data_IF_701544338986
#
_entry.id   IF_701544338986
#
_cell.length_a   1.000
_cell.length_b   1.000
_cell.length_c   1.000
_cell.angle_alpha   90.00
_cell.angle_beta   90.00
_cell.angle_gamma   90.00
#
_symmetry.space_group_name_H-M   'P 1'
#
loop_
_entity.id
_entity.type
_entity.pdbx_description
1 polymer ?
#
# COMPACT_ATOMS: atom_id res chain seq x y z
N UNK A 1 12.18 8.06 21.06
CA UNK A 1 10.92 8.54 21.32
C UNK A 1 10.51 8.39 19.81
N UNK A 2 10.95 8.23 18.80
CA UNK A 2 10.34 7.51 17.18
C UNK A 2 10.15 6.37 16.75
N UNK A 3 10.18 5.76 18.01
CA UNK A 3 10.17 4.23 17.08
C UNK A 3 8.25 3.92 17.64
N UNK A 4 8.02 4.62 18.25
CA UNK A 4 6.49 4.64 18.32
C UNK A 4 5.37 4.67 17.65
N UNK A 5 5.86 5.66 16.62
CA UNK A 5 5.25 6.53 15.38
C UNK A 5 4.51 5.52 14.43
N UNK A 6 5.88 4.26 14.42
CA UNK A 6 5.65 2.94 12.96
C UNK A 6 5.28 2.57 13.16
N UNK A 7 4.59 1.63 15.07
CA UNK A 7 3.95 0.75 15.13
C UNK A 7 2.55 1.02 15.18
N UNK A 8 1.84 1.79 14.79
CA UNK A 8 0.53 2.52 14.66
C UNK A 8 0.21 2.16 13.32
N UNK A 9 -0.69 0.39 13.83
CA UNK A 9 -1.81 -0.10 12.98
C UNK A 9 -2.66 0.95 12.61
N UNK A 10 -2.61 1.30 11.01
CA UNK A 10 -3.84 2.22 10.42
C UNK A 10 -4.79 1.06 10.41
N UNK A 11 -5.83 1.12 11.65
CA UNK A 11 -6.88 0.28 11.76
C UNK A 11 -8.37 0.94 10.95
N UNK A 12 -8.15 1.86 9.96
CA UNK A 12 -9.24 2.48 9.44
C UNK A 12 -8.88 3.02 7.95
N UNK A 13 -9.92 2.68 6.68
CA UNK A 13 -9.72 2.59 5.35
C UNK A 13 -9.79 4.47 5.29
N UNK A 14 -10.57 4.96 6.15
CA UNK A 14 -10.19 6.62 5.92
C UNK A 14 -9.09 7.24 6.35
N UNK A 15 -8.52 6.76 7.06
CA UNK A 15 -7.34 7.26 7.73
C UNK A 15 -6.34 6.83 6.93
N UNK A 16 -6.30 5.89 6.40
CA UNK A 16 -5.14 5.43 4.98
C UNK A 16 -4.93 6.38 3.69
N UNK A 17 -6.50 6.54 3.44
CA UNK A 17 -6.77 7.65 2.43
C UNK A 17 -6.47 8.83 2.74
N UNK A 18 -6.80 9.37 3.78
CA UNK A 18 -6.41 10.22 4.17
C UNK A 18 -4.48 10.59 3.90
N UNK A 19 -3.70 10.09 4.73
CA UNK A 19 -2.71 9.82 4.80
C UNK A 19 -2.19 10.05 3.21
N UNK A 20 -2.78 9.50 2.13
CA UNK A 20 -2.19 9.40 1.27
C UNK A 20 -2.32 10.20 0.53
N UNK A 21 -3.52 10.79 0.67
CA UNK A 21 -4.32 12.55 -0.05
C UNK A 21 -3.27 13.11 -0.09
N UNK A 22 -2.77 13.75 1.62
CA UNK A 22 -1.95 14.43 2.32
C UNK A 22 -0.08 14.57 2.15
N UNK A 23 -0.15 13.46 1.78
CA UNK A 23 1.62 12.80 1.12
C UNK A 23 1.43 13.15 -0.02
N UNK A 24 0.49 12.58 -0.76
CA UNK A 24 0.83 13.44 -2.48
C UNK A 24 0.48 14.64 -2.71
N UNK A 25 -0.61 14.96 -2.27
CA UNK A 25 -0.41 17.40 -2.04
C UNK A 25 0.74 17.64 -1.81
N UNK A 26 1.55 16.96 -0.46
CA UNK A 26 2.55 17.43 -0.28
C UNK A 26 3.73 17.04 -0.99
N UNK A 27 3.77 16.56 -1.76
CA UNK A 27 4.47 15.75 -3.12
C UNK A 27 4.46 16.68 -4.48
N UNK A 28 3.24 17.44 -4.40
CA UNK A 28 2.60 18.10 -5.35
C UNK A 28 3.44 19.50 -4.94
N UNK A 29 2.98 19.93 -4.02
CA UNK A 29 3.95 21.46 -3.39
C UNK A 29 5.26 21.24 -3.10
N UNK A 30 6.32 20.60 -3.36
CA UNK A 30 7.88 19.84 -3.21
C UNK A 30 7.48 20.20 -5.20
N UNK A 31 7.29 19.61 -5.30
CA UNK A 31 7.18 20.34 -7.33
C UNK A 31 7.50 21.56 -7.37
N UNK A 32 6.15 21.83 -6.73
CA UNK A 32 5.90 23.49 -7.33
C UNK A 32 6.94 24.03 -6.71
N UNK A 33 7.25 23.99 -5.83
CA UNK A 33 8.75 24.30 -5.01
C UNK A 33 10.15 24.45 -6.18
N UNK A 34 10.22 23.06 -6.63
CA UNK A 34 11.55 23.04 -7.12
C UNK A 34 10.72 23.85 -8.92
N UNK A 35 9.99 23.92 -9.22
CA UNK A 35 9.51 24.20 -10.69
C UNK A 35 9.70 25.72 -10.36
N UNK A 36 9.42 26.72 -9.22
CA UNK A 36 9.51 28.18 -8.81
C UNK A 36 11.36 27.88 -8.88
N UNK A 37 12.25 27.32 -7.74
CA UNK A 37 13.32 27.23 -8.02
C UNK A 37 14.13 27.32 -9.41
N UNK A 38 13.67 26.27 -9.97
CA UNK A 38 14.25 26.27 -11.65
C UNK A 38 13.76 27.53 -12.49
N UNK A 39 12.60 27.79 -11.89
CA UNK A 39 12.07 29.05 -12.92
C UNK A 39 13.02 30.53 -12.71
N UNK A 40 13.30 30.85 -11.59
CA UNK A 40 14.06 31.35 -10.61
C UNK A 40 15.52 31.85 -10.98
N UNK A 41 15.96 30.27 -11.23
CA UNK A 41 17.98 29.96 -11.57
C UNK A 41 17.96 29.89 -13.03
N UNK A 42 17.22 29.83 -13.75
CA UNK A 42 17.40 29.44 -15.18
C UNK A 42 16.73 30.28 -15.92
N UNK A 43 15.50 31.30 -15.96
CA UNK A 43 14.68 32.36 -16.53
C UNK A 43 13.30 31.58 -16.62
N UNK A 44 12.74 31.38 -17.94
CA UNK A 44 12.32 31.56 -18.41
C UNK A 44 12.28 31.54 -19.83
N UNK A 45 13.45 30.00 -20.02
CA UNK A 45 14.56 29.81 -21.10
C UNK A 45 14.34 28.58 -21.79
N UNK A 46 14.89 28.37 -22.80
CA UNK A 46 14.22 27.24 -23.77
C UNK A 46 15.04 25.96 -22.68
N UNK A 47 15.93 26.07 -22.01
CA UNK A 47 16.73 25.19 -21.28
C UNK A 47 15.77 24.42 -20.18
N UNK A 48 14.86 25.39 -19.42
CA UNK A 48 13.98 24.76 -18.73
C UNK A 48 13.07 24.22 -19.19
N UNK A 49 12.04 24.40 -20.53
CA UNK A 49 11.91 23.68 -21.01
C UNK A 49 11.98 22.24 -21.99
N UNK A 50 13.76 22.38 -22.12
CA UNK A 50 14.29 21.01 -22.29
C UNK A 50 14.16 19.96 -21.41
N UNK A 51 14.23 20.50 -20.15
CA UNK A 51 14.14 19.83 -18.79
C UNK A 51 13.21 19.48 -18.46
N UNK A 52 12.08 19.78 -18.42
CA UNK A 52 10.87 19.66 -18.40
C UNK A 52 10.52 18.38 -19.68
N UNK A 53 10.44 18.88 -21.17
CA UNK A 53 10.10 17.70 -21.54
C UNK A 53 10.89 16.19 -21.27
N UNK A 54 12.17 15.97 -21.01
CA UNK A 54 13.13 14.84 -20.72
C UNK A 54 12.28 14.56 -19.63
N UNK A 55 11.63 14.61 -19.03
CA UNK A 55 10.77 14.19 -17.61
C UNK A 55 9.17 13.73 -18.66
N UNK A 56 8.80 13.87 -19.43
CA UNK A 56 7.48 13.44 -19.95
C UNK A 56 7.61 11.83 -20.67
N UNK A 57 8.25 11.57 -20.87
CA UNK A 57 8.72 10.24 -21.67
C UNK A 57 8.96 9.33 -20.52
N UNK A 58 9.70 9.20 -20.01
CA UNK A 58 9.46 8.87 -18.46
C UNK A 58 8.28 8.51 -17.70
N UNK A 59 7.75 9.82 -17.55
CA UNK A 59 6.35 9.73 -16.74
C UNK A 59 5.17 9.45 -17.37
N UNK A 60 5.43 9.21 -18.73
CA UNK A 60 4.37 8.48 -19.35
C UNK A 60 4.19 6.99 -19.33
N UNK A 61 5.31 6.38 -19.61
CA UNK A 61 5.64 5.11 -19.26
C UNK A 61 5.26 4.70 -17.94
N UNK A 62 5.46 5.08 -17.21
CA UNK A 62 4.96 5.06 -15.71
C UNK A 62 3.67 5.46 -15.76
N UNK A 63 2.73 6.15 -15.99
CA UNK A 63 1.72 6.14 -15.76
C UNK A 63 0.73 5.17 -16.88
N UNK A 64 1.61 4.75 -17.65
CA UNK A 64 0.58 3.70 -18.22
C UNK A 64 1.26 2.56 -17.94
N UNK A 65 2.06 1.71 -17.66
CA UNK A 65 2.38 0.68 -17.50
C UNK A 65 2.61 0.78 -15.64
N UNK A 66 2.98 1.07 -14.93
CA UNK A 66 2.44 0.95 -13.47
C UNK A 66 1.26 1.64 -12.85
N UNK A 67 1.01 2.85 -12.96
CA UNK A 67 -0.14 3.03 -12.75
C UNK A 67 -1.42 2.60 -13.36
N UNK A 68 -1.15 2.72 -14.83
CA UNK A 68 -2.62 1.34 -15.47
C UNK A 68 -2.02 0.31 -15.51
N UNK A 69 -1.58 -0.80 -16.00
CA UNK A 69 -1.68 -1.63 -16.58
C UNK A 69 -0.92 -2.39 -15.21
N UNK A 70 0.13 -2.68 -14.36
CA UNK A 70 0.74 -3.08 -13.58
C UNK A 70 -0.71 -3.13 -11.77
N UNK A 71 -1.18 -1.72 -11.90
CA UNK A 71 -2.13 -1.74 -10.74
C UNK A 71 -3.43 -2.82 -10.87
N UNK A 72 -3.78 -2.17 -12.04
CA UNK A 72 -5.79 -3.12 -12.52
C UNK A 72 -5.36 -4.37 -12.50
N UNK A 73 -4.08 -5.01 -12.44
CA UNK A 73 -3.95 -6.61 -12.70
C UNK A 73 -3.02 -7.06 -11.47
N UNK A 74 -2.33 -6.04 -10.48
CA UNK A 74 -1.85 -6.48 -9.67
C UNK A 74 -2.62 -6.42 -7.96
N UNK A 75 -3.36 -5.13 -8.13
CA UNK A 75 -4.00 -4.91 -6.81
C UNK A 75 -4.89 -6.05 -6.23
N UNK A 76 -5.91 -6.71 -7.42
CA UNK A 76 -6.91 -7.27 -6.99
C UNK A 76 -6.34 -8.84 -6.79
N UNK A 77 -5.04 -9.26 -7.49
CA UNK A 77 -4.38 -10.64 -7.88
C UNK A 77 -3.99 -10.33 -5.92
N UNK A 78 -3.62 -9.28 -5.59
CA UNK A 78 -2.71 -9.83 -4.02
C UNK A 78 -3.71 -9.45 -2.92
N UNK A 79 -4.79 -8.55 -3.23
CA UNK A 79 -6.06 -8.70 -2.24
C UNK A 79 -6.98 -10.31 -2.38
N UNK A 80 -6.97 -10.99 -3.65
CA UNK A 80 -7.43 -12.22 -3.29
C UNK A 80 -6.70 -12.95 -2.40
N UNK A 81 -5.11 -13.27 -2.88
CA UNK A 81 -4.02 -13.48 -2.06
C UNK A 81 -4.08 -13.69 -0.49
N UNK A 82 -4.41 -12.29 -0.26
CA UNK A 82 -4.12 -11.89 1.17
C UNK A 82 -5.28 -12.50 2.05
N UNK A 83 -6.93 -12.58 1.53
CA UNK A 83 -7.65 -13.04 1.67
C UNK A 83 -8.13 -14.26 2.10
N UNK A 84 -7.65 -15.12 0.63
CA UNK A 84 -7.34 -16.85 0.67
C UNK A 84 -6.44 -17.19 1.93
N UNK A 85 -5.07 -16.67 2.41
CA UNK A 85 -4.36 -17.12 3.02
C UNK A 85 -4.94 -16.98 4.32
N UNK A 86 -5.60 -15.78 4.62
CA UNK A 86 -6.29 -15.41 6.30
C UNK A 86 -7.57 -15.83 6.66
N UNK A 87 -7.92 -17.23 5.53
CA UNK A 87 -9.03 -17.60 5.37
C UNK A 87 -8.81 -19.21 5.88
N UNK A 88 -7.59 -19.34 5.55
CA UNK A 88 -6.87 -20.77 5.01
C UNK A 88 -6.23 -20.98 6.85
N UNK A 89 -5.67 -20.00 7.50
CA UNK A 89 -5.08 -19.80 8.53
C UNK A 89 -5.97 -19.31 9.80
N UNK A 90 -7.51 -19.05 9.33
CA UNK A 90 -8.37 -18.88 10.31
C UNK A 90 -9.20 -20.44 10.56
N UNK A 91 -9.62 -21.11 9.37
CA UNK A 91 -10.43 -22.52 8.81
C UNK A 91 -9.00 -23.63 9.56
N UNK A 92 -7.92 -23.56 10.01
CA UNK A 92 -6.96 -24.41 10.54
C UNK A 92 -6.50 -24.28 11.60
N UNK A 93 -6.98 -22.71 12.40
CA UNK A 93 -7.09 -22.66 13.84
C UNK A 93 -8.73 -22.77 14.45
N UNK A 94 -9.79 -23.18 13.66
CA UNK A 94 -10.45 -23.39 14.10
C UNK A 94 -10.51 -24.67 13.78
N UNK A 95 -10.54 -25.65 12.99
CA UNK A 95 -10.30 -27.68 12.92
C UNK A 95 -9.62 -27.38 14.44
N UNK A 96 -8.51 -27.04 14.62
CA UNK A 96 -7.18 -27.36 15.86
C UNK A 96 -8.40 -27.22 17.14
N UNK A 97 -9.19 -26.46 17.15
CA UNK A 97 -9.90 -26.28 18.29
C UNK A 97 -11.17 -27.44 18.41
N UNK A 98 -11.48 -27.50 17.61
CA UNK A 98 -12.70 -28.42 17.41
C UNK A 98 -11.84 -30.01 17.73
N UNK A 99 -10.96 -30.07 16.82
CA UNK A 99 -10.28 -31.57 17.13
C UNK A 99 -9.91 -32.09 17.99
N UNK A 100 -9.90 -30.60 19.07
CA UNK A 100 -8.68 -30.65 20.54
C UNK A 100 -10.12 -31.05 21.87
N UNK A 101 -11.31 -30.55 20.97
CA UNK A 101 -12.33 -30.67 22.39
C UNK A 101 -13.81 -32.36 22.04
N UNK A 102 -12.88 -32.90 20.29
CA UNK A 102 -13.32 -34.15 20.51
C UNK A 102 -12.89 -35.16 21.02
N UNK A 103 -11.32 -34.80 21.65
CA UNK A 103 -10.35 -35.54 21.94
C UNK A 103 -10.85 -35.54 23.53
N UNK A 104 -10.77 -34.33 24.25
CA UNK A 104 -11.17 -33.78 25.21
C UNK A 104 -12.78 -34.77 25.96
N UNK A 105 -13.92 -34.77 24.98
CA UNK A 105 -15.21 -35.39 25.04
C UNK A 105 -14.64 -36.98 25.15
N UNK A 106 -14.14 -37.26 24.30
CA UNK A 106 -13.81 -38.90 24.26
C UNK A 106 -12.68 -39.44 25.25
N UNK A 107 -12.08 -38.54 25.68
CA UNK A 107 -11.35 -38.94 27.24
C UNK A 107 -12.18 -39.19 28.23
N UNK A 108 -12.78 -38.22 28.33
CA UNK A 108 -14.02 -38.23 29.60
C UNK A 108 -15.02 -39.25 29.86
N UNK A 109 -15.19 -39.72 28.18
CA UNK A 109 -16.31 -40.75 28.40
C UNK A 109 -15.92 -41.82 28.57
N UNK A 110 -14.14 -42.26 28.05
CA UNK A 110 -13.28 -43.53 28.41
C UNK A 110 -12.98 -43.01 29.88
N UNK A 111 -12.96 -42.34 30.74
CA UNK A 111 -12.62 -42.55 32.28
C UNK A 111 -13.70 -42.59 33.31
N UNK A 112 -15.01 -42.67 32.78
CA UNK A 112 -16.34 -43.17 33.56
C UNK A 112 -16.43 -44.25 33.61
#
# INVERSE_FOLDING_TARGET
MLKNIFKKQINSITVAAALVAISSLASRLLGVLRDRILGGKFGAGQELDIYFAAFKIPDLIYGLIVLGALSAGFIPVFTKLIKDYKCDKKTSAENYQVNKEAWLLSSNVLTI
#
